data_IF_708814387579
#
_entry.id   IF_708814387579
#
_cell.length_a   1.000
_cell.length_b   1.000
_cell.length_c   1.000
_cell.angle_alpha   90.00
_cell.angle_beta   90.00
_cell.angle_gamma   90.00
#
_symmetry.space_group_name_H-M   'P 1'
#
loop_
_entity.id
_entity.type
_entity.pdbx_description
1 polymer ?
2 non-polymer ?
3 water ?
#
# COMPACT_ATOMS: atom_id res chain seq x y z
N UNK A 1 6.37 -9.38 -16.56
CA UNK A 1 6.71 -8.03 -16.98
C UNK A 1 5.77 -7.51 -18.05
N UNK A 2 4.78 -8.31 -18.44
CA UNK A 2 3.92 -7.89 -19.54
C UNK A 2 2.91 -6.82 -19.10
N UNK A 3 2.39 -6.91 -17.86
CA UNK A 3 1.30 -6.04 -17.44
C UNK A 3 1.75 -4.59 -17.52
N UNK A 4 0.93 -3.75 -18.13
CA UNK A 4 1.23 -2.33 -18.25
C UNK A 4 0.67 -1.55 -17.07
N UNK A 5 1.32 -0.41 -16.81
CA UNK A 5 0.90 0.44 -15.70
C UNK A 5 -0.56 0.85 -15.83
N UNK A 6 -1.02 1.13 -17.05
CA UNK A 6 -2.39 1.61 -17.23
C UNK A 6 -3.44 0.61 -16.75
N UNK A 7 -3.13 -0.70 -16.73
CA UNK A 7 -4.09 -1.70 -16.29
C UNK A 7 -4.43 -1.58 -14.82
N UNK A 8 -3.62 -0.86 -14.05
CA UNK A 8 -3.90 -0.68 -12.64
C UNK A 8 -4.91 0.42 -12.39
N UNK A 9 -5.15 1.29 -13.36
CA UNK A 9 -5.97 2.47 -13.11
C UNK A 9 -7.42 2.07 -12.91
N UNK A 10 -8.01 2.55 -11.84
CA UNK A 10 -9.43 2.32 -11.56
C UNK A 10 -9.65 2.25 -10.07
N UNK A 11 -10.80 1.68 -9.70
CA UNK A 11 -11.23 1.57 -8.32
C UNK A 11 -11.38 0.10 -7.99
N UNK A 12 -10.91 -0.29 -6.80
CA UNK A 12 -10.72 -1.67 -6.39
C UNK A 12 -11.26 -1.85 -4.98
N UNK A 13 -11.97 -2.95 -4.74
CA UNK A 13 -12.65 -3.22 -3.47
C UNK A 13 -11.99 -4.42 -2.80
N UNK A 14 -11.62 -4.28 -1.52
CA UNK A 14 -10.98 -5.39 -0.82
C UNK A 14 -11.93 -6.58 -0.68
N UNK A 15 -11.49 -7.76 -1.09
CA UNK A 15 -12.26 -8.99 -0.91
C UNK A 15 -11.57 -10.03 -0.02
N UNK A 16 -10.26 -9.94 0.21
CA UNK A 16 -9.60 -10.90 1.10
C UNK A 16 -8.39 -10.24 1.73
N UNK A 17 -8.09 -10.63 2.98
CA UNK A 17 -6.94 -10.12 3.69
C UNK A 17 -6.40 -11.22 4.61
N UNK A 18 -5.06 -11.23 4.72
CA UNK A 18 -4.34 -12.19 5.55
C UNK A 18 -3.22 -11.43 6.25
N UNK A 19 -3.13 -11.56 7.57
CA UNK A 19 -2.01 -11.01 8.36
C UNK A 19 -1.95 -9.48 8.36
N UNK A 20 -3.03 -8.77 8.04
CA UNK A 20 -2.93 -7.31 8.05
C UNK A 20 -2.76 -6.77 9.46
N UNK A 21 -3.59 -7.23 10.42
CA UNK A 21 -3.44 -6.76 11.79
C UNK A 21 -2.05 -7.09 12.33
N UNK A 22 -1.54 -8.29 11.99
CA UNK A 22 -0.19 -8.71 12.42
C UNK A 22 0.89 -7.83 11.79
N UNK A 23 0.71 -7.45 10.54
CA UNK A 23 1.62 -6.50 9.89
C UNK A 23 1.61 -5.15 10.61
N UNK A 24 0.43 -4.64 10.91
CA UNK A 24 0.35 -3.37 11.63
C UNK A 24 1.00 -3.46 13.00
N UNK A 25 0.82 -4.59 13.70
CA UNK A 25 1.49 -4.77 14.98
C UNK A 25 3.00 -4.73 14.80
N UNK A 26 3.49 -5.41 13.76
CA UNK A 26 4.92 -5.49 13.53
C UNK A 26 5.53 -4.11 13.31
N UNK A 27 4.82 -3.23 12.60
CA UNK A 27 5.36 -1.90 12.30
C UNK A 27 5.12 -0.90 13.42
N UNK A 28 4.50 -1.31 14.52
CA UNK A 28 4.40 -0.49 15.70
C UNK A 28 3.08 0.17 15.94
N UNK A 29 2.02 -0.25 15.26
CA UNK A 29 0.70 0.36 15.47
C UNK A 29 0.08 -0.23 16.72
N UNK A 30 -0.58 0.62 17.52
CA UNK A 30 -1.22 0.19 18.75
C UNK A 30 -2.46 -0.67 18.52
N UNK A 31 -2.95 -1.25 19.62
CA UNK A 31 -3.96 -2.29 19.53
C UNK A 31 -5.28 -1.76 18.99
N UNK A 32 -5.80 -0.68 19.56
CA UNK A 32 -7.09 -0.16 19.11
C UNK A 32 -7.05 0.24 17.65
N UNK A 33 -5.98 0.89 17.23
CA UNK A 33 -5.92 1.36 15.85
C UNK A 33 -5.80 0.18 14.90
N UNK A 34 -4.91 -0.78 15.20
CA UNK A 34 -4.73 -1.88 14.26
C UNK A 34 -5.97 -2.76 14.16
N UNK A 35 -6.68 -2.95 15.27
CA UNK A 35 -7.95 -3.66 15.24
C UNK A 35 -8.96 -2.95 14.34
N UNK A 36 -9.13 -1.64 14.54
CA UNK A 36 -10.08 -0.87 13.75
C UNK A 36 -9.68 -0.86 12.27
N UNK A 37 -8.39 -0.67 11.99
CA UNK A 37 -7.96 -0.59 10.62
C UNK A 37 -8.18 -1.91 9.90
N UNK A 38 -8.00 -3.03 10.60
CA UNK A 38 -8.12 -4.34 9.97
C UNK A 38 -9.58 -4.77 9.78
N UNK A 39 -10.52 -4.13 10.48
CA UNK A 39 -11.92 -4.48 10.30
C UNK A 39 -12.52 -3.89 9.02
N UNK A 40 -11.93 -2.84 8.47
CA UNK A 40 -12.53 -2.21 7.29
C UNK A 40 -12.23 -3.01 6.04
N UNK A 41 -13.02 -2.73 4.99
CA UNK A 41 -12.78 -3.25 3.64
C UNK A 41 -12.63 -2.04 2.74
N UNK A 42 -11.42 -1.51 2.60
CA UNK A 42 -11.23 -0.21 1.94
C UNK A 42 -11.43 -0.32 0.43
N UNK A 43 -11.60 0.85 -0.17
CA UNK A 43 -11.59 1.00 -1.61
C UNK A 43 -10.29 1.67 -2.01
N UNK A 44 -9.58 1.09 -2.95
CA UNK A 44 -8.31 1.61 -3.42
C UNK A 44 -8.55 2.20 -4.80
N UNK A 45 -8.28 3.49 -4.95
CA UNK A 45 -8.40 4.18 -6.22
C UNK A 45 -7.01 4.48 -6.71
N UNK A 46 -6.71 4.07 -7.94
CA UNK A 46 -5.43 4.33 -8.58
C UNK A 46 -5.72 5.21 -9.79
N UNK A 47 -5.06 6.36 -9.85
CA UNK A 47 -5.21 7.26 -10.98
C UNK A 47 -3.85 7.85 -11.31
N UNK A 48 -3.72 8.35 -12.53
CA UNK A 48 -2.50 8.98 -13.02
C UNK A 48 -2.86 10.37 -13.52
N UNK A 49 -2.20 11.38 -12.97
CA UNK A 49 -2.38 12.78 -13.34
C UNK A 49 -1.07 13.29 -13.93
N UNK A 50 -0.99 13.36 -15.25
CA UNK A 50 0.26 13.68 -15.92
C UNK A 50 1.27 12.59 -15.67
N UNK A 51 2.34 12.92 -14.94
CA UNK A 51 3.30 11.92 -14.50
C UNK A 51 3.23 11.63 -13.00
N UNK A 52 2.18 12.05 -12.32
CA UNK A 52 2.03 11.81 -10.89
C UNK A 52 0.97 10.73 -10.65
N UNK A 53 1.38 9.65 -10.00
CA UNK A 53 0.46 8.61 -9.60
C UNK A 53 -0.24 8.98 -8.29
N UNK A 54 -1.46 8.50 -8.14
CA UNK A 54 -2.22 8.63 -6.90
C UNK A 54 -2.76 7.27 -6.53
N UNK A 55 -2.39 6.78 -5.35
CA UNK A 55 -2.95 5.56 -4.77
C UNK A 55 -3.68 6.03 -3.53
N UNK A 56 -4.99 6.13 -3.65
CA UNK A 56 -5.81 6.66 -2.58
C UNK A 56 -6.65 5.54 -2.00
N UNK A 57 -6.58 5.36 -0.70
CA UNK A 57 -7.33 4.29 -0.03
C UNK A 57 -8.41 4.94 0.82
N UNK A 58 -9.64 4.51 0.63
CA UNK A 58 -10.77 5.11 1.36
C UNK A 58 -11.43 4.10 2.27
N UNK A 59 -11.74 4.51 3.49
CA UNK A 59 -12.46 3.62 4.40
C UNK A 59 -13.13 4.45 5.49
N UNK A 60 -14.00 3.78 6.24
CA UNK A 60 -14.69 4.43 7.35
C UNK A 60 -13.73 4.90 8.43
N UNK A 61 -12.60 4.21 8.57
CA UNK A 61 -11.65 4.52 9.65
C UNK A 61 -10.66 5.62 9.26
N UNK A 62 -10.16 5.62 8.04
CA UNK A 62 -9.23 6.67 7.62
C UNK A 62 -9.13 6.64 6.11
N UNK A 63 -9.01 7.83 5.52
CA UNK A 63 -8.65 7.96 4.11
C UNK A 63 -7.15 8.22 4.04
N UNK A 64 -6.47 7.51 3.14
CA UNK A 64 -5.01 7.58 3.01
C UNK A 64 -4.71 7.86 1.54
N UNK A 65 -4.17 9.04 1.27
CA UNK A 65 -3.90 9.45 -0.10
C UNK A 65 -2.40 9.53 -0.29
N UNK A 66 -1.90 8.85 -1.30
CA UNK A 66 -0.48 8.82 -1.58
C UNK A 66 -0.30 9.28 -3.01
N UNK A 67 0.55 10.26 -3.20
CA UNK A 67 0.94 10.76 -4.51
C UNK A 67 2.45 10.53 -4.66
N UNK A 68 2.87 10.13 -5.86
CA UNK A 68 4.29 9.92 -6.07
C UNK A 68 4.58 9.94 -7.57
N UNK A 69 5.85 10.16 -7.88
CA UNK A 69 6.40 9.85 -9.19
C UNK A 69 7.31 8.64 -9.10
N UNK A 70 7.17 7.75 -10.09
CA UNK A 70 8.00 6.56 -10.17
C UNK A 70 9.47 6.96 -10.16
N UNK A 71 10.27 6.27 -9.35
CA UNK A 71 11.72 6.42 -9.27
C UNK A 71 12.19 7.66 -8.53
N UNK A 72 11.29 8.40 -7.89
CA UNK A 72 11.63 9.66 -7.24
C UNK A 72 11.38 9.49 -5.75
N UNK A 73 12.44 9.57 -4.95
CA UNK A 73 12.29 9.44 -3.51
C UNK A 73 11.48 10.62 -2.99
N UNK A 74 10.64 10.36 -1.99
CA UNK A 74 9.85 11.42 -1.38
C UNK A 74 9.66 11.09 0.09
N UNK A 75 9.37 12.12 0.88
CA UNK A 75 9.04 11.89 2.28
C UNK A 75 7.56 11.59 2.35
N UNK A 76 7.21 10.41 2.84
CA UNK A 76 5.83 9.98 2.97
C UNK A 76 5.40 10.12 4.42
N UNK A 77 4.28 10.80 4.63
CA UNK A 77 3.58 10.74 5.91
C UNK A 77 2.59 9.59 5.78
N UNK A 78 2.95 8.45 6.35
CA UNK A 78 2.13 7.25 6.22
C UNK A 78 0.92 7.36 7.12
N UNK A 79 -0.08 6.50 6.93
CA UNK A 79 -1.26 6.56 7.79
C UNK A 79 -0.95 6.36 9.27
N UNK A 80 0.17 5.72 9.64
CA UNK A 80 0.55 5.61 11.05
C UNK A 80 1.10 6.91 11.62
N UNK A 81 1.04 8.00 10.82
CA UNK A 81 1.45 9.34 11.21
C UNK A 81 2.96 9.48 11.40
N UNK A 82 3.72 8.44 11.08
CA UNK A 82 5.18 8.53 11.05
C UNK A 82 5.63 8.89 9.64
N UNK A 83 6.80 9.50 9.56
CA UNK A 83 7.39 9.90 8.29
C UNK A 83 8.42 8.87 7.86
N UNK A 84 8.45 8.63 6.55
CA UNK A 84 9.33 7.63 5.96
C UNK A 84 9.96 8.22 4.71
N UNK A 85 11.07 7.64 4.28
CA UNK A 85 11.65 7.95 2.98
C UNK A 85 11.19 6.83 2.04
N UNK A 86 10.30 7.16 1.11
CA UNK A 86 9.65 6.16 0.27
C UNK A 86 10.09 6.30 -1.18
N UNK A 87 10.25 5.16 -1.85
CA UNK A 87 10.64 5.13 -3.26
C UNK A 87 9.79 4.07 -3.93
N UNK A 88 9.04 4.45 -4.97
CA UNK A 88 8.18 3.52 -5.72
C UNK A 88 8.78 3.31 -7.10
N UNK A 89 8.93 2.05 -7.51
CA UNK A 89 9.37 1.70 -8.84
C UNK A 89 8.32 0.80 -9.49
N UNK A 90 8.44 0.66 -10.81
CA UNK A 90 7.59 -0.24 -11.57
C UNK A 90 8.53 -1.22 -12.25
N UNK A 91 8.47 -2.48 -11.81
CA UNK A 91 9.44 -3.49 -12.17
C UNK A 91 8.69 -4.77 -12.52
N UNK A 92 8.94 -5.31 -13.72
CA UNK A 92 8.35 -6.58 -14.09
C UNK A 92 6.84 -6.60 -13.85
N UNK A 93 6.19 -5.51 -14.22
CA UNK A 93 4.74 -5.46 -14.17
C UNK A 93 4.15 -5.10 -12.83
N UNK A 94 4.97 -4.78 -11.84
CA UNK A 94 4.49 -4.58 -10.47
C UNK A 94 4.96 -3.24 -9.95
N UNK A 95 4.10 -2.58 -9.16
CA UNK A 95 4.53 -1.42 -8.37
C UNK A 95 5.17 -1.90 -7.07
N UNK A 96 6.38 -1.46 -6.80
CA UNK A 96 7.11 -1.83 -5.60
C UNK A 96 7.46 -0.56 -4.86
N UNK A 97 6.99 -0.44 -3.62
CA UNK A 97 7.32 0.69 -2.77
C UNK A 97 8.22 0.26 -1.61
N UNK A 98 9.39 0.89 -1.51
CA UNK A 98 10.27 0.75 -0.36
C UNK A 98 10.01 1.93 0.58
N UNK A 99 9.37 1.65 1.70
CA UNK A 99 9.04 2.66 2.69
C UNK A 99 10.10 2.52 3.78
N UNK A 100 11.12 3.38 3.73
CA UNK A 100 12.27 3.28 4.61
C UNK A 100 12.09 4.13 5.87
N UNK A 101 12.33 3.52 7.02
CA UNK A 101 12.24 4.27 8.27
C UNK A 101 13.27 5.39 8.30
N UNK A 102 12.93 6.42 9.04
CA UNK A 102 13.83 7.53 9.35
C UNK A 102 14.36 7.43 10.78
N UNK A 103 13.46 7.23 11.74
CA UNK A 103 13.85 7.03 13.13
C UNK A 103 14.15 5.56 13.36
N UNK A 104 15.20 5.29 14.14
CA UNK A 104 15.77 3.95 14.23
C UNK A 104 14.79 2.97 14.86
N UNK A 105 13.93 3.45 15.76
CA UNK A 105 12.97 2.60 16.45
C UNK A 105 11.72 2.33 15.62
N UNK A 106 11.62 2.94 14.45
CA UNK A 106 10.53 2.66 13.53
C UNK A 106 10.85 1.37 12.76
N UNK A 107 10.02 1.05 11.78
CA UNK A 107 10.16 -0.17 10.99
C UNK A 107 9.98 0.19 9.54
N UNK A 108 10.77 -0.43 8.67
CA UNK A 108 10.64 -0.23 7.24
C UNK A 108 9.72 -1.29 6.67
N UNK A 109 9.15 -1.00 5.51
CA UNK A 109 8.23 -1.92 4.85
C UNK A 109 8.49 -1.93 3.36
N UNK A 110 8.08 -3.04 2.71
CA UNK A 110 8.04 -3.13 1.25
C UNK A 110 6.63 -3.48 0.84
N UNK A 111 6.05 -2.67 -0.04
CA UNK A 111 4.71 -2.90 -0.57
C UNK A 111 4.81 -3.30 -2.03
N UNK A 112 4.13 -4.36 -2.42
CA UNK A 112 4.13 -4.80 -3.81
C UNK A 112 2.70 -4.87 -4.27
N UNK A 113 2.41 -4.27 -5.43
CA UNK A 113 1.06 -4.25 -5.99
C UNK A 113 1.16 -4.81 -7.40
N UNK A 114 0.31 -5.79 -7.70
CA UNK A 114 0.39 -6.46 -9.00
C UNK A 114 -0.99 -6.95 -9.37
N UNK A 115 -1.14 -7.31 -10.64
CA UNK A 115 -2.40 -7.80 -11.20
C UNK A 115 -2.31 -9.27 -11.56
N UNK A 116 -3.37 -10.00 -11.25
CA UNK A 116 -3.45 -11.41 -11.62
C UNK A 116 -4.87 -11.70 -12.05
N UNK A 117 -5.03 -12.08 -13.30
CA UNK A 117 -6.30 -12.59 -13.80
C UNK A 117 -7.46 -11.68 -13.40
N UNK A 118 -7.24 -10.37 -13.57
CA UNK A 118 -8.30 -9.41 -13.38
C UNK A 118 -8.41 -8.88 -11.97
N UNK A 119 -7.70 -9.45 -11.02
CA UNK A 119 -7.72 -8.99 -9.65
C UNK A 119 -6.45 -8.20 -9.38
N UNK A 120 -6.51 -7.38 -8.34
CA UNK A 120 -5.34 -6.65 -7.86
C UNK A 120 -4.90 -7.21 -6.52
N UNK A 121 -3.61 -7.53 -6.41
CA UNK A 121 -3.04 -8.15 -5.23
C UNK A 121 -2.01 -7.20 -4.63
N UNK A 122 -1.93 -7.22 -3.31
CA UNK A 122 -0.88 -6.48 -2.63
C UNK A 122 -0.24 -7.37 -1.57
N UNK A 123 1.06 -7.14 -1.34
CA UNK A 123 1.70 -7.62 -0.13
C UNK A 123 2.30 -6.43 0.61
N UNK A 124 2.19 -6.46 1.93
CA UNK A 124 2.88 -5.52 2.80
C UNK A 124 3.81 -6.35 3.67
N UNK A 125 5.11 -6.09 3.57
CA UNK A 125 6.12 -6.85 4.27
C UNK A 125 6.90 -5.94 5.20
N UNK A 126 7.07 -6.38 6.44
CA UNK A 126 8.02 -5.77 7.37
C UNK A 126 8.50 -6.83 8.35
N UNK A 127 9.81 -6.88 8.57
CA UNK A 127 10.38 -7.86 9.49
C UNK A 127 9.98 -9.26 9.09
N UNK A 128 9.44 -10.01 10.04
CA UNK A 128 9.05 -11.39 9.80
C UNK A 128 7.64 -11.54 9.25
N UNK A 129 6.94 -10.43 8.94
CA UNK A 129 5.54 -10.51 8.60
C UNK A 129 5.30 -10.08 7.15
N UNK A 130 4.55 -10.91 6.43
CA UNK A 130 3.97 -10.53 5.15
C UNK A 130 2.45 -10.59 5.25
N UNK A 131 1.82 -9.48 4.90
CA UNK A 131 0.36 -9.38 4.77
C UNK A 131 0.01 -9.51 3.30
N UNK A 132 -1.08 -10.21 3.00
CA UNK A 132 -1.55 -10.39 1.64
C UNK A 132 -2.98 -9.86 1.53
N UNK A 133 -3.23 -9.06 0.52
CA UNK A 133 -4.56 -8.52 0.28
C UNK A 133 -4.93 -8.70 -1.18
N UNK A 134 -6.22 -8.91 -1.41
CA UNK A 134 -6.75 -9.10 -2.75
C UNK A 134 -7.96 -8.19 -2.93
N UNK A 135 -8.03 -7.54 -4.10
CA UNK A 135 -9.09 -6.60 -4.46
C UNK A 135 -9.71 -6.99 -5.79
N UNK A 136 -10.99 -6.64 -5.96
CA UNK A 136 -11.68 -6.80 -7.23
C UNK A 136 -12.06 -5.43 -7.78
N UNK A 137 -12.16 -5.35 -9.10
CA UNK A 137 -12.54 -4.09 -9.73
C UNK A 137 -13.93 -3.65 -9.28
N UNK A 138 -14.05 -2.40 -8.86
CA UNK A 138 -15.36 -1.85 -8.44
C UNK A 138 -16.37 -2.00 -9.56
#
# INVERSE_FOLDING_TARGET
AMVSMKEFIGRWKLVHSENFEEYLKEIGVGLLIRKAASLTSPTLEIKLDGDTWHFNQYSTFKNNKLAFKIREKFVEIAPDERSYNTLVTFENGKFISHQDKIKENHHSSVFTTWLENGKLLQTYQSGSVICRREFVKE
#
